data_IF_664187563886
#
_entry.id   IF_664187563886
#
_cell.length_a   1.000
_cell.length_b   1.000
_cell.length_c   1.000
_cell.angle_alpha   90.00
_cell.angle_beta   90.00
_cell.angle_gamma   90.00
#
_symmetry.space_group_name_H-M   'P 1'
#
loop_
_entity.id
_entity.type
_entity.pdbx_description
1 polymer ?
#
# COMPACT_ATOMS: atom_id res chain seq x y z
N UNK A 1 -36.00 34.57 -4.36
CA UNK A 1 -34.72 34.31 -4.27
C UNK A 1 -34.47 33.57 -3.08
N UNK A 2 -34.48 32.30 -3.14
CA UNK A 2 -33.93 31.33 -2.20
C UNK A 2 -32.78 30.66 -2.08
N UNK A 3 -32.17 30.82 -1.80
CA UNK A 3 -30.68 29.93 -1.60
C UNK A 3 -30.68 28.56 -0.72
N UNK A 4 -30.54 27.79 -1.91
CA UNK A 4 -30.40 26.51 -1.29
C UNK A 4 -28.90 26.58 -1.03
N UNK A 5 -29.02 26.35 0.29
CA UNK A 5 -27.61 25.86 1.30
C UNK A 5 -27.41 24.55 0.49
N UNK A 6 -26.13 24.11 0.17
CA UNK A 6 -25.82 22.71 -0.14
C UNK A 6 -24.99 22.52 0.92
N UNK A 7 -25.34 22.14 1.98
CA UNK A 7 -24.62 21.24 3.20
C UNK A 7 -23.60 19.92 2.50
N UNK A 8 -22.02 20.58 2.30
CA UNK A 8 -20.81 19.76 1.86
C UNK A 8 -20.68 18.93 3.02
N UNK A 9 -22.01 17.77 3.11
CA UNK A 9 -21.52 17.01 4.28
C UNK A 9 -19.96 15.65 3.88
N UNK A 10 -18.75 16.57 4.44
CA UNK A 10 -17.14 16.06 4.46
C UNK A 10 -17.82 14.62 5.47
N UNK A 11 -18.46 13.59 4.82
CA UNK A 11 -18.33 12.29 5.70
C UNK A 11 -16.44 12.03 6.24
N UNK A 12 -16.38 12.67 7.28
CA UNK A 12 -14.93 12.03 7.99
C UNK A 12 -15.57 10.38 8.51
N UNK A 13 -14.74 9.41 8.08
CA UNK A 13 -14.87 8.43 8.10
C UNK A 13 -14.37 8.05 9.17
N UNK A 14 -14.98 7.46 9.59
CA UNK A 14 -15.54 7.52 11.09
C UNK A 14 -13.87 6.31 11.34
N UNK A 15 -13.44 5.91 12.23
CA UNK A 15 -12.14 5.02 11.99
C UNK A 15 -12.73 3.63 11.87
N UNK A 16 -12.61 2.87 11.18
CA UNK A 16 -13.20 1.49 11.20
C UNK A 16 -11.96 0.46 12.03
N UNK A 17 -12.90 0.12 13.25
CA UNK A 17 -12.36 -1.03 13.89
C UNK A 17 -12.22 -2.35 13.00
N UNK A 18 -11.01 -2.90 13.37
CA UNK A 18 -11.07 -4.17 13.01
C UNK A 18 -12.14 -5.50 13.12
N UNK A 19 -12.57 -6.17 12.72
CA UNK A 19 -13.49 -7.29 12.81
C UNK A 19 -13.27 -8.56 13.25
N UNK A 20 -13.45 -9.07 14.16
CA UNK A 20 -12.91 -10.64 14.90
C UNK A 20 -13.35 -11.28 13.69
N UNK A 21 -12.60 -11.46 13.00
CA UNK A 21 -12.42 -12.53 12.06
C UNK A 21 -12.54 -14.02 12.81
N UNK A 22 -12.01 -14.52 13.70
CA UNK A 22 -12.29 -15.88 13.95
C UNK A 22 -13.56 -16.06 14.70
N UNK A 23 -14.01 -15.29 14.42
CA UNK A 23 -15.73 -15.41 14.73
C UNK A 23 -16.39 -16.19 13.59
N UNK A 24 -15.96 -15.63 12.72
CA UNK A 24 -16.36 -17.30 11.62
C UNK A 24 -15.11 -18.29 11.12
N UNK A 25 -16.09 -19.21 10.95
CA UNK A 25 -14.92 -20.55 10.31
C UNK A 25 -14.13 -20.61 9.81
N UNK A 26 -12.74 -20.99 9.56
CA UNK A 26 -11.98 -21.06 8.74
C UNK A 26 -12.53 -21.86 7.17
N UNK A 27 -12.29 -20.66 5.98
CA UNK A 27 -13.52 -21.14 5.04
C UNK A 27 -14.07 -20.22 4.24
N UNK A 28 -14.48 -20.41 3.17
CA UNK A 28 -15.45 -19.10 2.15
C UNK A 28 -15.55 -18.00 3.07
N UNK A 29 -16.29 -17.97 3.65
CA UNK A 29 -17.36 -16.48 4.33
C UNK A 29 -16.07 -16.22 5.25
N UNK A 30 -15.30 -16.32 5.99
CA UNK A 30 -14.79 -16.05 6.52
C UNK A 30 -13.37 -14.91 5.57
N UNK A 31 -13.12 -15.59 4.29
CA UNK A 31 -12.44 -15.05 3.30
C UNK A 31 -13.25 -13.79 2.24
N UNK A 32 -14.43 -14.09 2.58
CA UNK A 32 -15.05 -13.43 2.10
C UNK A 32 -15.70 -11.53 3.01
N UNK A 33 -15.39 -12.07 4.19
CA UNK A 33 -15.61 -10.89 4.94
C UNK A 33 -14.49 -10.42 4.86
N UNK A 34 -13.02 -10.57 5.00
CA UNK A 34 -12.20 -10.40 5.16
C UNK A 34 -11.89 -9.52 3.70
N UNK A 35 -11.84 -10.32 2.46
CA UNK A 35 -11.93 -9.25 1.33
C UNK A 35 -12.85 -7.87 1.43
N UNK A 36 -14.29 -8.28 2.18
CA UNK A 36 -15.40 -6.71 1.55
C UNK A 36 -14.59 -5.60 2.88
N UNK A 37 -14.39 -6.01 3.88
CA UNK A 37 -13.60 -5.41 4.41
C UNK A 37 -12.01 -4.30 4.28
N UNK A 38 -11.16 -5.09 3.46
CA UNK A 38 -9.90 -4.54 3.36
C UNK A 38 -10.44 -3.84 1.96
N UNK A 39 -11.30 -4.18 0.89
CA UNK A 39 -11.44 -3.59 -0.55
C UNK A 39 -11.69 -1.91 -0.24
N UNK A 40 -12.49 -1.04 0.71
CA UNK A 40 -12.70 0.26 1.17
C UNK A 40 -11.30 0.68 1.14
N UNK A 41 -10.50 -0.01 2.42
CA UNK A 41 -9.15 0.60 3.05
C UNK A 41 -8.43 0.15 2.11
N UNK A 42 -8.17 -0.31 1.21
CA UNK A 42 -7.00 -0.55 -0.06
C UNK A 42 -7.65 0.32 -1.37
N UNK A 43 -8.42 0.76 -1.51
CA UNK A 43 -9.31 1.52 -2.49
C UNK A 43 -8.82 3.11 -1.83
N UNK A 44 -9.49 3.31 -1.12
CA UNK A 44 -9.44 5.11 -0.12
C UNK A 44 -7.70 5.00 -0.24
N UNK A 45 -7.03 4.40 0.03
CA UNK A 45 -5.43 4.38 0.41
C UNK A 45 -5.04 4.62 -1.39
N UNK A 46 -5.04 3.52 -2.15
CA UNK A 46 -4.92 3.55 -3.67
C UNK A 46 -5.05 5.26 -3.94
N UNK A 47 -6.65 5.40 -3.90
CA UNK A 47 -6.76 6.95 -4.51
C UNK A 47 -6.15 8.32 -4.23
N UNK A 48 -5.27 7.94 -2.70
CA UNK A 48 -4.70 9.08 -2.38
C UNK A 48 -3.35 8.71 -3.33
N UNK A 49 -2.72 7.57 -3.11
CA UNK A 49 -1.53 8.16 -4.11
C UNK A 49 -1.29 8.33 -5.85
N UNK A 50 -2.68 7.90 -6.06
CA UNK A 50 -2.87 8.44 -7.66
C UNK A 50 -3.56 9.72 -7.73
N UNK A 51 -4.31 10.60 -6.35
CA UNK A 51 -4.28 12.24 -6.95
C UNK A 51 -2.84 12.85 -6.67
N UNK A 52 -1.87 12.00 -5.58
CA UNK A 52 -0.35 12.78 -6.13
C UNK A 52 -0.04 12.56 -7.32
N UNK A 53 -0.49 11.54 -7.85
CA UNK A 53 0.39 10.34 -9.32
C UNK A 53 0.05 11.56 -10.64
N UNK A 54 -1.30 12.08 -10.37
CA UNK A 54 -1.96 12.54 -11.04
C UNK A 54 -1.44 14.45 -11.28
N UNK A 55 -1.15 14.80 -10.18
CA UNK A 55 -0.37 16.07 -9.89
C UNK A 55 0.68 16.04 -10.55
N UNK A 56 1.77 14.68 -10.12
CA UNK A 56 2.76 14.71 -10.75
C UNK A 56 3.01 14.73 -12.54
N UNK A 57 2.00 14.25 -12.67
CA UNK A 57 1.92 14.11 -14.21
C UNK A 57 1.66 15.02 -14.88
N UNK A 58 0.65 15.69 -14.76
CA UNK A 58 0.48 17.50 -14.81
C UNK A 58 1.27 18.33 -14.73
N UNK A 59 2.66 17.94 -13.78
CA UNK A 59 3.37 19.04 -13.60
C UNK A 59 4.47 18.87 -15.11
N UNK A 60 4.82 17.26 -15.09
CA UNK A 60 5.75 16.84 -15.88
C UNK A 60 5.15 17.51 -17.21
N UNK A 61 4.01 17.14 -17.93
CA UNK A 61 3.10 17.53 -19.11
C UNK A 61 3.31 19.45 -19.02
N UNK A 62 3.68 20.14 -18.08
CA UNK A 62 3.94 21.89 -18.46
C UNK A 62 4.86 22.09 -18.27
N UNK A 63 6.07 21.42 -18.46
CA UNK A 63 7.35 21.48 -18.59
C UNK A 63 7.81 22.19 -17.03
N UNK A 64 7.72 23.31 -16.63
CA UNK A 64 8.38 23.94 -15.79
C UNK A 64 7.28 24.10 -14.44
N UNK A 65 8.00 23.67 -13.55
CA UNK A 65 7.22 23.91 -12.50
C UNK A 65 7.51 24.80 -11.46
N UNK A 66 6.13 25.51 -11.56
CA UNK A 66 6.18 27.40 -10.36
C UNK A 66 6.50 26.56 -9.29
N UNK A 67 6.49 28.09 -8.36
CA UNK A 67 6.82 27.92 -6.72
C UNK A 67 5.92 27.36 -5.94
N UNK A 68 5.26 26.65 -6.10
CA UNK A 68 3.73 26.15 -5.38
C UNK A 68 4.46 24.85 -6.29
N UNK A 69 4.45 24.23 -6.99
CA UNK A 69 4.70 23.02 -7.35
C UNK A 69 6.15 22.64 -7.09
N UNK A 70 6.89 23.12 -7.05
CA UNK A 70 8.03 22.62 -6.62
C UNK A 70 8.26 22.53 -5.12
N UNK A 71 7.37 23.96 -4.15
CA UNK A 71 7.36 23.47 -2.64
C UNK A 71 7.08 21.87 -2.39
N UNK A 72 5.65 21.63 -3.33
CA UNK A 72 4.85 20.40 -2.97
C UNK A 72 5.63 19.10 -3.25
N UNK A 73 6.55 19.22 -4.46
CA UNK A 73 7.17 18.16 -5.27
C UNK A 73 8.93 18.20 -4.12
N UNK A 74 8.57 18.56 -3.23
CA UNK A 74 10.00 18.73 -2.08
C UNK A 74 9.04 18.55 -0.79
N UNK A 75 8.12 18.72 -0.41
CA UNK A 75 7.31 17.98 0.52
C UNK A 75 6.61 16.50 0.09
N UNK A 76 6.34 16.33 -0.76
CA UNK A 76 6.07 14.94 -1.01
C UNK A 76 7.18 13.91 -1.31
N UNK A 77 8.23 14.67 -2.03
CA UNK A 77 9.57 13.72 -1.49
C UNK A 77 10.17 13.32 -0.58
N UNK A 78 9.76 14.28 0.57
CA UNK A 78 10.32 13.97 1.66
C UNK A 78 9.53 12.54 2.02
N UNK A 79 8.36 12.97 2.12
CA UNK A 79 6.73 11.96 2.83
C UNK A 79 6.85 10.00 1.52
N UNK A 80 7.93 10.67 0.44
CA UNK A 80 8.33 9.66 -0.12
C UNK A 80 9.85 8.71 -0.02
N UNK A 81 10.36 9.51 1.10
CA UNK A 81 11.56 8.80 1.73
C UNK A 81 12.84 9.42 0.58
N UNK A 82 13.03 10.39 -0.11
CA UNK A 82 14.02 11.08 -0.80
C UNK A 82 14.56 12.23 -0.74
N UNK A 83 16.11 12.56 -0.50
CA UNK A 83 16.32 13.73 0.19
C UNK A 83 16.15 14.83 -0.83
N UNK A 84 14.76 16.46 -1.23
CA UNK A 84 15.25 16.55 -2.18
C UNK A 84 16.11 18.14 -2.39
N UNK A 85 16.98 17.91 -1.21
CA UNK A 85 18.15 19.05 -0.86
C UNK A 85 19.16 18.16 -1.95
N UNK A 86 19.09 17.04 -2.17
CA UNK A 86 20.13 16.59 -2.81
C UNK A 86 19.68 16.43 -4.67
N UNK A 87 18.51 16.18 -4.75
CA UNK A 87 18.34 16.25 -6.40
C UNK A 87 17.81 17.33 -6.79
N UNK A 88 18.44 17.67 -8.00
CA UNK A 88 17.61 17.93 -8.82
C UNK A 88 16.29 18.47 -9.21
N UNK A 89 15.17 18.97 -9.72
CA UNK A 89 14.10 19.53 -9.42
C UNK A 89 13.43 18.34 -10.54
N UNK A 90 14.13 17.80 -12.28
CA UNK A 90 13.83 16.95 -12.86
C UNK A 90 14.65 15.47 -12.50
N UNK A 91 15.35 15.46 -11.40
CA UNK A 91 15.47 13.86 -10.97
C UNK A 91 14.26 13.45 -10.00
N UNK A 92 13.87 14.75 -8.91
CA UNK A 92 13.04 14.32 -7.59
C UNK A 92 11.58 14.24 -9.03
N UNK A 93 11.27 15.31 -9.97
CA UNK A 93 9.94 14.68 -10.47
C UNK A 93 10.13 13.26 -10.90
N UNK A 94 11.00 12.70 -11.82
CA UNK A 94 10.97 11.75 -12.48
C UNK A 94 11.36 10.49 -11.23
N UNK A 95 11.84 10.68 -9.91
CA UNK A 95 12.06 9.81 -8.93
C UNK A 95 10.54 9.76 -8.53
N UNK A 96 10.10 10.40 -8.40
CA UNK A 96 8.58 11.08 -8.02
C UNK A 96 7.88 10.03 -8.30
N UNK A 97 7.55 10.32 -10.04
CA UNK A 97 7.04 9.43 -11.00
C UNK A 97 7.12 8.17 -10.75
N UNK A 98 8.23 7.28 -11.12
CA UNK A 98 8.62 6.15 -10.30
C UNK A 98 8.07 5.75 -9.13
N UNK A 99 7.96 6.59 -7.84
CA UNK A 99 7.45 6.09 -6.82
C UNK A 99 6.01 5.86 -6.89
N UNK A 100 5.67 7.45 -6.79
CA UNK A 100 4.21 7.70 -6.36
C UNK A 100 3.10 7.00 -7.51
N UNK A 101 2.84 5.48 -7.43
CA UNK A 101 1.93 5.22 -8.36
C UNK A 101 0.98 4.20 -6.99
N UNK A 102 -0.21 3.19 -7.80
CA UNK A 102 -0.98 1.79 -7.15
C UNK A 102 -0.38 0.72 -6.97
N UNK A 103 -1.00 -0.02 -6.06
CA UNK A 103 -0.58 -1.68 -6.16
C UNK A 103 -1.59 -1.92 -6.73
N UNK A 104 -1.62 -2.99 -7.30
CA UNK A 104 -2.67 -3.62 -7.98
C UNK A 104 -3.34 -4.33 -6.68
N UNK A 105 -4.83 -4.25 -6.36
CA UNK A 105 -5.56 -4.31 -5.50
C UNK A 105 -5.49 -6.00 -5.09
N UNK A 106 -5.32 -6.90 -6.38
CA UNK A 106 -5.42 -8.27 -5.90
C UNK A 106 -4.21 -8.74 -5.07
N UNK A 107 -3.07 -7.70 -5.42
CA UNK A 107 -1.81 -8.25 -4.67
C UNK A 107 -1.67 -7.61 -3.08
N UNK A 108 -2.55 -6.49 -3.34
CA UNK A 108 -2.41 -6.17 -1.53
C UNK A 108 -3.40 -6.73 -0.58
N UNK A 109 -4.55 -7.40 -1.44
CA UNK A 109 -5.34 -8.39 -0.25
C UNK A 109 -4.67 -9.76 -0.38
N UNK A 110 -3.99 -9.74 -1.36
CA UNK A 110 -3.63 -11.42 -1.34
C UNK A 110 -2.49 -11.77 -0.21
N UNK A 111 -1.60 -10.44 -0.05
CA UNK A 111 -0.35 -10.09 0.93
C UNK A 111 -1.32 -10.01 1.90
N UNK A 112 -2.46 -9.27 2.01
CA UNK A 112 -2.90 -9.04 3.65
C UNK A 112 -3.30 -10.26 4.08
N UNK A 113 -4.19 -10.63 3.56
CA UNK A 113 -4.65 -12.66 3.73
C UNK A 113 -3.52 -13.19 4.10
N UNK A 114 -2.21 -13.27 3.86
CA UNK A 114 -1.00 -13.85 4.50
C UNK A 114 -0.78 -13.35 5.37
N UNK A 115 -0.16 -12.49 5.23
CA UNK A 115 0.82 -11.77 6.50
C UNK A 115 -0.15 -11.63 7.86
N UNK A 116 -1.90 -11.38 7.66
CA UNK A 116 -2.75 -11.50 8.63
C UNK A 116 -3.14 -12.67 8.90
N UNK A 117 -3.28 -13.92 8.39
CA UNK A 117 -3.71 -15.33 8.55
C UNK A 117 -4.99 -14.79 8.48
N UNK A 118 -5.90 -13.84 7.19
CA UNK A 118 -7.29 -13.38 7.08
C UNK A 118 -7.73 -12.65 8.02
N UNK A 119 -6.83 -12.05 8.83
CA UNK A 119 -7.34 -11.00 9.82
C UNK A 119 -7.41 -11.36 11.36
N UNK A 120 -6.62 -12.97 11.78
CA UNK A 120 -6.77 -13.57 12.80
C UNK A 120 -5.71 -13.95 13.25
N UNK A 121 -4.33 -13.22 12.86
CA UNK A 121 -3.18 -13.10 13.56
C UNK A 121 -3.37 -12.19 14.90
N UNK A 122 -2.41 -12.48 15.51
CA UNK A 122 -2.35 -12.46 16.86
C UNK A 122 -1.50 -10.22 16.60
N UNK A 123 -1.30 -10.07 15.96
CA UNK A 123 -0.52 -8.99 15.40
C UNK A 123 -1.53 -8.18 14.34
N UNK A 124 -2.37 -8.23 13.35
CA UNK A 124 -3.14 -8.48 12.94
C UNK A 124 -4.78 -7.89 14.29
N UNK A 125 -5.20 -8.58 15.08
CA UNK A 125 -5.68 -8.29 16.30
C UNK A 125 -5.65 -7.14 17.21
N UNK A 126 -4.13 -7.23 17.76
CA UNK A 126 -4.35 -6.28 18.62
C UNK A 126 -3.25 -5.04 18.19
N UNK A 127 -2.44 -5.31 16.83
CA UNK A 127 -1.72 -4.36 16.49
C UNK A 127 -2.05 -3.51 15.31
N UNK A 128 -3.28 -3.82 14.78
CA UNK A 128 -4.04 -3.27 13.38
C UNK A 128 -2.62 -3.98 12.66
N UNK A 129 -1.98 -4.61 12.84
CA UNK A 129 -0.89 -4.66 11.29
C UNK A 129 -1.41 -6.09 10.72
N UNK A 130 -1.70 -5.57 9.20
CA UNK A 130 -2.38 -6.41 8.20
C UNK A 130 -1.49 -6.84 7.27
N UNK A 131 -0.17 -6.78 7.38
CA UNK A 131 0.82 -6.60 6.37
C UNK A 131 2.19 -7.35 6.96
N UNK A 132 2.05 -7.65 8.95
CA UNK A 132 3.67 -7.75 9.13
C UNK A 132 4.89 -6.76 9.23
N UNK A 133 4.45 -5.81 8.92
CA UNK A 133 5.13 -4.63 9.07
C UNK A 133 6.09 -4.39 10.89
N UNK A 134 7.59 -4.86 10.58
CA UNK A 134 8.28 -4.64 11.54
C UNK A 134 8.58 -2.75 11.52
N UNK A 135 8.89 -2.05 12.95
CA UNK A 135 9.53 -1.27 13.32
C UNK A 135 10.50 -1.63 14.36
N UNK A 136 11.39 -0.62 14.61
CA UNK A 136 13.09 -0.77 15.36
C UNK A 136 13.63 0.31 16.48
N UNK A 137 12.26 0.70 16.88
CA UNK A 137 12.29 1.75 17.83
C UNK A 137 12.18 1.19 18.78
N UNK A 138 12.50 0.75 20.13
CA UNK A 138 11.73 0.25 21.20
C UNK A 138 10.29 0.73 21.69
N UNK A 139 9.52 0.05 21.91
CA UNK A 139 8.17 0.07 22.29
C UNK A 139 7.25 0.70 21.00
N UNK A 140 7.74 0.20 19.72
CA UNK A 140 7.20 0.90 18.49
C UNK A 140 6.00 0.25 17.96
N UNK A 141 6.18 -1.03 19.09
CA UNK A 141 5.12 -2.49 18.32
C UNK A 141 4.87 -3.67 19.16
N UNK A 142 4.81 -4.69 19.03
CA UNK A 142 4.41 -5.79 19.69
C UNK A 142 5.70 -6.45 19.17
N UNK A 143 6.18 -7.00 21.09
CA UNK A 143 7.36 -8.00 20.73
C UNK A 143 6.91 -9.31 20.13
N UNK A 144 8.03 -9.82 19.34
CA UNK A 144 7.41 -11.42 19.02
C UNK A 144 7.70 -12.56 19.14
N UNK A 145 6.96 -13.31 20.25
CA UNK A 145 7.20 -14.24 21.33
C UNK A 145 8.38 -14.90 20.81
N UNK A 146 8.80 -15.49 19.52
CA UNK A 146 10.07 -16.51 18.93
C UNK A 146 11.14 -15.41 18.64
N UNK A 147 11.39 -14.37 19.02
CA UNK A 147 12.13 -13.26 18.24
C UNK A 147 13.45 -13.81 18.44
N UNK A 148 14.42 -14.00 17.66
CA UNK A 148 16.18 -14.44 18.31
C UNK A 148 16.61 -13.66 19.58
N UNK A 149 17.71 -13.97 19.88
CA UNK A 149 18.20 -13.38 20.89
C UNK A 149 18.46 -11.55 20.59
N UNK A 150 19.35 -11.73 19.13
CA UNK A 150 19.76 -10.33 18.82
C UNK A 150 18.65 -9.66 18.27
N UNK A 151 17.41 -10.20 17.69
CA UNK A 151 16.71 -9.46 16.90
C UNK A 151 16.01 -8.11 17.69
N UNK A 152 16.36 -6.77 17.35
CA UNK A 152 16.02 -5.69 17.97
C UNK A 152 14.15 -5.23 17.33
N UNK A 153 13.67 -5.76 16.04
CA UNK A 153 12.37 -5.25 15.51
C UNK A 153 11.15 -6.10 16.70
N UNK A 154 10.66 -4.80 16.90
CA UNK A 154 9.19 -5.28 17.08
C UNK A 154 7.66 -5.51 16.08
N UNK A 155 6.80 -5.93 15.97
CA UNK A 155 5.71 -5.92 14.76
C UNK A 155 4.96 -4.39 15.01
N UNK A 156 4.90 -3.65 14.27
CA UNK A 156 4.37 -2.09 14.25
C UNK A 156 2.96 -2.48 14.82
N UNK A 157 2.57 -1.56 15.53
CA UNK A 157 0.82 -1.43 15.92
C UNK A 157 0.38 0.54 15.11
N UNK A 158 -0.27 -0.04 14.75
CA UNK A 158 -1.26 0.82 14.27
C UNK A 158 -2.74 1.35 14.70
N UNK A 159 -2.87 2.55 14.59
CA UNK A 159 -4.36 2.96 15.34
C UNK A 159 -5.60 2.35 14.76
N UNK A 160 -5.06 2.35 13.17
CA UNK A 160 -6.69 1.96 12.70
C UNK A 160 -5.66 0.86 12.04
N UNK A 161 -6.80 0.38 10.96
CA UNK A 161 -6.47 -0.94 9.78
C UNK A 161 -5.92 -0.10 8.69
N UNK A 162 -6.38 1.34 8.45
CA UNK A 162 -6.33 1.87 7.46
C UNK A 162 -4.96 2.36 7.24
N UNK A 163 -4.55 2.96 8.25
CA UNK A 163 -2.31 3.11 8.77
C UNK A 163 -2.04 1.66 8.51
N UNK A 164 -2.51 0.99 8.64
CA UNK A 164 -1.48 -0.46 8.07
C UNK A 164 -1.23 -0.67 6.97
N UNK A 165 -2.97 -0.55 5.88
CA UNK A 165 -2.67 -0.41 4.71
C UNK A 165 -1.43 1.22 4.43
N UNK A 166 -1.78 2.27 4.31
CA UNK A 166 -1.22 3.28 4.35
C UNK A 166 0.95 3.04 4.20
N UNK A 167 0.85 2.79 5.15
CA UNK A 167 2.25 2.22 5.56
C UNK A 167 2.95 0.76 4.92
N UNK A 168 1.75 0.07 4.51
CA UNK A 168 2.26 -1.00 3.56
C UNK A 168 2.91 -1.02 1.98
N UNK A 169 1.22 0.59 1.63
CA UNK A 169 1.80 1.20 0.23
C UNK A 169 2.97 1.93 0.35
N UNK A 170 3.37 2.87 1.34
CA UNK A 170 4.31 3.68 1.30
C UNK A 170 5.97 2.46 0.95
N UNK A 171 5.72 1.68 2.08
CA UNK A 171 7.15 0.47 2.01
C UNK A 171 6.82 0.33 0.54
N UNK A 172 6.06 -0.41 -0.20
CA UNK A 172 6.18 -0.77 -1.75
C UNK A 172 6.64 0.10 -3.11
N UNK A 173 6.22 1.60 -2.65
CA UNK A 173 6.48 3.03 -2.90
C UNK A 173 8.25 3.66 -3.04
N UNK A 174 8.53 3.05 -1.24
CA UNK A 174 9.43 3.97 -1.34
C UNK A 174 10.95 3.04 -0.48
N UNK A 175 10.57 1.59 -0.04
CA UNK A 175 11.73 0.66 -0.02
C UNK A 175 12.84 0.57 -1.25
N UNK A 176 14.41 0.39 -0.94
CA UNK A 176 15.25 0.13 -1.95
C UNK A 176 15.25 -1.16 -2.60
N UNK A 177 14.44 -2.08 -1.78
CA UNK A 177 14.22 -3.41 -2.08
C UNK A 177 13.08 -3.60 -3.16
N UNK A 178 11.88 -2.82 -2.96
CA UNK A 178 10.90 -3.06 -4.34
C UNK A 178 11.39 -2.19 -5.14
N UNK A 179 12.37 -1.80 -5.41
CA UNK A 179 13.12 -0.99 -6.81
C UNK A 179 12.48 -1.70 -8.12
N UNK A 180 12.63 -2.74 -8.07
CA UNK A 180 12.25 -3.33 -9.54
C UNK A 180 10.90 -3.72 -9.67
N UNK A 181 10.37 -3.96 -8.56
CA UNK A 181 9.11 -3.76 -8.57
C UNK A 181 8.30 -2.61 -9.35
N UNK A 182 9.01 -1.42 -8.74
CA UNK A 182 8.47 0.21 -9.39
C UNK A 182 8.98 0.07 -11.06
N UNK A 183 10.71 -0.36 -10.83
CA UNK A 183 10.52 -0.13 -12.73
C UNK A 183 9.24 -1.29 -13.72
N UNK A 184 8.98 -2.34 -12.95
CA UNK A 184 8.27 -3.27 -14.03
C UNK A 184 6.72 -2.56 -13.85
N UNK A 185 6.58 -1.83 -12.98
CA UNK A 185 5.06 -1.08 -12.68
C UNK A 185 5.28 -0.04 -13.94
N UNK A 186 6.25 0.67 -13.51
CA UNK A 186 6.77 1.69 -14.87
C UNK A 186 6.43 1.03 -16.27
N UNK A 187 7.05 0.04 -16.57
CA UNK A 187 7.16 -0.94 -17.98
C UNK A 187 5.35 -1.27 -18.27
N UNK A 188 4.64 -1.83 -17.21
CA UNK A 188 3.30 -1.90 -17.43
C UNK A 188 2.84 -0.17 -17.68
N UNK A 189 2.66 0.58 -17.10
CA UNK A 189 2.24 1.96 -17.72
C UNK A 189 2.59 2.32 -19.05
N UNK A 190 4.14 2.32 -19.31
CA UNK A 190 4.48 2.82 -20.36
C UNK A 190 3.58 2.00 -21.79
N UNK A 191 3.58 0.64 -21.54
CA UNK A 191 3.18 -0.18 -22.51
C UNK A 191 0.96 -0.08 -22.52
N UNK A 192 0.47 0.75 -21.35
CA UNK A 192 -0.80 1.05 -21.15
C UNK A 192 -1.56 -0.37 -20.72
N UNK A 193 -0.54 -1.54 -20.49
CA UNK A 193 -0.62 -2.30 -19.99
C UNK A 193 -1.86 -2.54 -18.21
N UNK A 194 -2.37 -3.50 -17.84
CA UNK A 194 -3.13 -3.47 -16.97
C UNK A 194 -2.16 -3.57 -15.94
N UNK A 195 -2.16 -2.74 -14.15
CA UNK A 195 -1.56 -3.43 -13.54
C UNK A 195 -1.53 -4.55 -12.46
N UNK A 196 -1.54 -5.75 -13.17
CA UNK A 196 -1.11 -6.80 -12.72
C UNK A 196 -0.79 -7.15 -11.23
N UNK A 197 -1.35 -7.93 -11.09
CA UNK A 197 -0.97 -8.40 -9.30
C UNK A 197 -0.22 -9.34 -9.67
N UNK A 198 -0.46 -10.17 -10.67
CA UNK A 198 0.10 -11.26 -10.90
C UNK A 198 1.87 -11.51 -11.02
N UNK A 199 1.75 -10.60 -12.07
CA UNK A 199 2.97 -9.75 -12.86
C UNK A 199 4.19 -9.19 -11.81
N UNK A 200 3.52 -8.01 -11.13
CA UNK A 200 3.85 -7.62 -10.36
C UNK A 200 4.45 -8.03 -8.61
N UNK A 201 3.95 -9.46 -8.28
CA UNK A 201 4.17 -10.07 -7.56
C UNK A 201 5.71 -11.04 -7.87
N UNK A 202 5.79 -11.18 -9.25
CA UNK A 202 7.12 -11.41 -9.59
C UNK A 202 8.52 -10.57 -9.16
N UNK A 203 7.96 -9.39 -8.68
CA UNK A 203 9.11 -8.15 -7.73
C UNK A 203 9.24 -8.37 -6.56
N UNK A 204 8.71 -9.21 -5.79
CA UNK A 204 8.16 -9.43 -4.40
C UNK A 204 9.44 -10.14 -3.59
N UNK A 205 10.48 -10.86 -3.77
CA UNK A 205 11.52 -11.92 -3.54
C UNK A 205 11.78 -11.63 -2.61
N UNK A 206 12.06 -9.84 -1.75
CA UNK A 206 12.62 -9.47 -1.11
C UNK A 206 11.36 -9.20 -0.20
N UNK A 207 10.56 -9.34 -0.09
CA UNK A 207 9.26 -9.31 0.81
C UNK A 207 9.58 -10.23 1.84
N UNK A 208 9.80 -11.14 1.64
CA UNK A 208 10.86 -12.69 2.66
C UNK A 208 11.13 -13.22 2.40
N UNK A 209 12.09 -13.65 3.38
CA UNK A 209 13.20 -14.53 3.65
C UNK A 209 12.91 -15.80 2.90
N UNK A 210 11.58 -16.13 2.44
CA UNK A 210 11.60 -16.95 1.49
C UNK A 210 11.69 -16.74 0.02
N UNK A 211 11.80 -16.20 -0.48
CA UNK A 211 12.15 -15.54 -2.07
C UNK A 211 10.87 -15.76 -2.61
N UNK A 212 11.36 -16.61 -3.84
CA UNK A 212 10.38 -17.29 -4.92
C UNK A 212 9.29 -18.30 -4.27
N UNK A 213 9.49 -18.72 -3.17
CA UNK A 213 8.53 -19.40 -2.45
C UNK A 213 7.26 -18.66 -1.91
N UNK A 214 7.54 -17.53 -1.48
CA UNK A 214 6.62 -16.21 -1.04
C UNK A 214 5.61 -16.40 -2.64
N UNK A 215 6.78 -15.56 -3.40
CA UNK A 215 5.91 -14.97 -4.70
C UNK A 215 5.07 -16.09 -5.21
N UNK A 216 5.19 -17.82 -5.18
CA UNK A 216 4.25 -18.43 -5.81
C UNK A 216 3.32 -18.37 -4.94
N UNK A 217 3.25 -18.52 -3.51
CA UNK A 217 2.15 -18.43 -2.43
C UNK A 217 1.43 -17.15 -2.76
N UNK A 218 1.69 -15.87 -2.78
CA UNK A 218 1.09 -14.90 -3.37
C UNK A 218 -0.02 -15.07 -4.56
N UNK A 219 0.82 -15.52 -5.67
CA UNK A 219 -0.07 -15.82 -6.95
C UNK A 219 -1.02 -17.01 -6.67
N UNK A 220 -1.04 -18.10 -5.63
CA UNK A 220 -1.49 -19.01 -5.93
C UNK A 220 -2.93 -18.38 -5.01
N UNK A 221 -2.93 -17.25 -3.72
CA UNK A 221 -4.04 -16.62 -3.59
C UNK A 221 -4.44 -15.92 -3.84
N UNK A 222 -4.01 -15.43 -4.96
CA UNK A 222 -4.58 -14.46 -6.35
C UNK A 222 -5.64 -15.24 -6.93
N UNK A 223 -4.90 -16.45 -7.39
CA UNK A 223 -5.83 -17.56 -8.42
C UNK A 223 -6.84 -18.10 -7.55
N UNK A 224 -6.49 -18.73 -6.49
CA UNK A 224 -7.33 -19.63 -5.77
C UNK A 224 -8.99 -18.86 -5.29
N UNK A 225 -8.69 -17.66 -5.26
CA UNK A 225 -9.55 -16.67 -4.70
C UNK A 225 -10.00 -15.60 -5.60
N UNK A 226 -9.84 -15.63 -7.03
CA UNK A 226 -10.25 -15.03 -7.84
C UNK A 226 -10.02 -13.36 -8.05
N UNK A 227 -9.13 -13.11 -6.71
CA UNK A 227 -8.71 -11.47 -6.82
C UNK A 227 -8.51 -10.72 -7.42
N UNK A 228 -7.86 -10.99 -8.78
CA UNK A 228 -7.69 -10.65 -10.24
C UNK A 228 -9.27 -9.69 -10.76
N UNK A 229 -10.25 -10.43 -10.36
CA UNK A 229 -11.45 -9.36 -10.48
C UNK A 229 -11.22 -7.89 -10.10
N UNK A 230 -10.84 -7.59 -8.82
CA UNK A 230 -10.46 -6.13 -8.34
C UNK A 230 -9.50 -5.56 -8.65
N UNK A 231 -8.25 -6.08 -9.67
CA UNK A 231 -7.63 -5.03 -10.62
C UNK A 231 -8.18 -4.23 -11.49
N UNK A 232 -9.11 -3.47 -10.75
CA UNK A 232 -9.98 -2.09 -11.68
C UNK A 232 -8.81 -1.57 -12.30
N UNK A 233 -9.46 -0.45 -13.42
CA UNK A 233 -8.84 0.48 -14.04
C UNK A 233 -7.88 1.62 -13.07
N UNK A 234 -6.43 1.45 -13.14
CA UNK A 234 -5.78 2.77 -12.22
C UNK A 234 -5.06 3.42 -12.75
N UNK A 235 -6.13 3.64 -13.52
CA UNK A 235 -5.64 4.94 -14.61
C UNK A 235 -5.27 6.00 -14.20
N UNK A 236 -3.86 6.37 -14.11
CA UNK A 236 -3.18 7.63 -13.61
C UNK A 236 -2.16 8.50 -14.22
#
# INVERSE_FOLDING_TARGET
MLLAAVALVVLLARPQALPDFSAWPAGPERKARFVEFMQPLVAAETARVLRDRRRLVSIAAAGEPGWRDRRWLRALGESYRLDPETLSGDELLATLLLRVDAVPMSLALAQAAKESGWGTSRFARKGRNLFGQWCYEPGCGIVPRARGEHATHEVQVFSTPRESVASYLQNINTHPAYRDFRLARAGLRASQAPLSGLVLAEQLQSYSERGSAYVDEIKQLIRFNDLEEFDGDTDA
#
